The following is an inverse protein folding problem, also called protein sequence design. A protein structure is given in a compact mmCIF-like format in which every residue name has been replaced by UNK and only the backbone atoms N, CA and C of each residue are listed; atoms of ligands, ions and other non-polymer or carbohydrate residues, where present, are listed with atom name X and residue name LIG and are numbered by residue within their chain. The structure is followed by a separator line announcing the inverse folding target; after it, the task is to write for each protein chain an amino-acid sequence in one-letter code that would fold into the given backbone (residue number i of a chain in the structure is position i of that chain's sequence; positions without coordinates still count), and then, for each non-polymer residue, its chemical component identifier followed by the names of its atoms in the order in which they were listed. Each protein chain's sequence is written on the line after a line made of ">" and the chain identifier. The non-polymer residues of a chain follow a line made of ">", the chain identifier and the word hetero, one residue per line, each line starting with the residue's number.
data_IF_787242338868
#
_entry.id   IF_787242338868
#
_cell.length_a   1.000
_cell.length_b   1.000
_cell.length_c   1.000
_cell.angle_alpha   90.00
_cell.angle_beta   90.00
_cell.angle_gamma   90.00
#
_symmetry.space_group_name_H-M   'P 1'
#
loop_
_entity.id
_entity.type
_entity.pdbx_description
1 polymer ?
#
# COMPACT_ATOMS: atom_id res chain seq x y z
N UNK A 1 -2.64 -5.94 -14.10
CA UNK A 1 -2.73 -4.93 -14.11
C UNK A 1 -0.91 -4.66 -14.46
N UNK A 2 -0.18 -3.43 -15.35
CA UNK A 2 0.76 -3.19 -15.70
C UNK A 2 1.41 -1.81 -14.34
N UNK A 3 2.22 -2.48 -14.18
CA UNK A 3 2.56 -1.81 -12.25
C UNK A 3 3.95 -0.68 -12.80
N UNK A 4 4.12 0.39 -11.70
CA UNK A 4 5.10 1.34 -11.98
C UNK A 4 6.59 0.90 -12.43
N UNK A 5 6.86 -0.55 -12.46
CA UNK A 5 7.90 -0.53 -13.39
C UNK A 5 8.16 -0.34 -15.04
N UNK A 6 6.50 -0.38 -15.65
CA UNK A 6 6.58 -0.11 -16.48
C UNK A 6 6.73 1.29 -17.06
N UNK A 7 6.91 2.21 -16.36
CA UNK A 7 7.62 3.39 -16.28
C UNK A 7 6.02 4.24 -17.09
N UNK A 8 5.01 3.84 -16.56
CA UNK A 8 3.95 5.15 -17.75
C UNK A 8 3.61 6.42 -17.89
N UNK A 9 4.17 7.37 -18.61
CA UNK A 9 3.84 8.51 -18.70
C UNK A 9 3.02 9.34 -19.93
N UNK A 10 2.78 8.44 -20.43
CA UNK A 10 2.36 8.86 -22.05
C UNK A 10 1.42 7.88 -22.71
N UNK A 11 0.09 8.81 -23.43
CA UNK A 11 -1.19 7.93 -23.93
C UNK A 11 -0.89 6.98 -24.94
N UNK A 12 0.48 7.04 -25.90
CA UNK A 12 0.53 6.09 -26.39
C UNK A 12 1.49 4.72 -25.44
N UNK A 13 2.31 4.71 -24.49
CA UNK A 13 2.54 3.95 -23.50
C UNK A 13 1.31 2.88 -22.52
N UNK A 14 0.55 3.88 -22.66
CA UNK A 14 -1.07 3.61 -22.22
C UNK A 14 -1.96 2.45 -23.29
N UNK A 15 -1.54 2.75 -24.03
CA UNK A 15 -1.98 1.90 -25.56
C UNK A 15 -1.71 0.90 -26.08
N UNK A 16 -0.36 1.03 -25.91
CA UNK A 16 0.74 -0.13 -25.80
C UNK A 16 0.40 -1.28 -25.04
N UNK A 17 0.08 -1.37 -23.55
CA UNK A 17 0.33 -1.80 -22.48
C UNK A 17 -0.77 -2.25 -22.68
N UNK A 18 -2.48 -1.88 -23.20
CA UNK A 18 -3.71 -2.28 -23.83
C UNK A 18 -3.64 -3.30 -24.48
N UNK A 19 -2.99 -2.81 -25.32
CA UNK A 19 -2.59 -4.29 -26.54
C UNK A 19 -2.07 -5.36 -25.95
N UNK A 20 -1.17 -5.16 -24.81
CA UNK A 20 -0.54 -6.24 -24.04
C UNK A 20 -1.29 -6.94 -23.52
N UNK A 21 -2.62 -6.66 -23.27
CA UNK A 21 -4.00 -7.44 -22.33
C UNK A 21 -3.55 -6.67 -20.79
N UNK A 22 -2.99 -5.59 -20.65
CA UNK A 22 -3.55 -4.47 -19.34
C UNK A 22 -4.69 -4.05 -19.70
N UNK A 23 -5.43 -4.82 -18.40
CA UNK A 23 -6.75 -3.54 -18.01
C UNK A 23 -7.03 -2.75 -17.13
N UNK A 24 -5.74 -2.69 -16.44
CA UNK A 24 -5.23 -1.58 -15.41
C UNK A 24 -3.77 -1.18 -15.85
N UNK A 25 -3.65 0.31 -15.33
CA UNK A 25 -2.13 0.48 -16.03
C UNK A 25 -1.65 1.35 -14.29
N UNK A 26 -0.84 1.29 -13.65
CA UNK A 26 -0.39 2.22 -12.33
C UNK A 26 0.83 3.43 -13.52
N UNK A 27 0.12 4.77 -12.79
CA UNK A 27 1.20 5.59 -13.89
C UNK A 27 2.15 5.94 -12.75
N UNK A 28 3.05 6.49 -13.88
CA UNK A 28 4.16 6.96 -12.80
C UNK A 28 4.24 7.94 -12.24
N UNK A 29 4.70 8.23 -10.73
CA UNK A 29 4.67 8.97 -9.41
C UNK A 29 4.82 10.32 -9.79
N UNK A 30 5.71 10.73 -11.01
CA UNK A 30 6.12 11.76 -11.13
C UNK A 30 5.37 12.45 -12.24
N UNK A 31 4.33 12.30 -12.70
CA UNK A 31 2.86 12.61 -13.28
C UNK A 31 2.58 13.80 -12.49
N UNK A 32 2.30 15.05 -13.27
CA UNK A 32 1.35 16.26 -13.18
C UNK A 32 0.34 15.76 -13.33
N UNK A 33 -1.08 16.25 -12.86
CA UNK A 33 -2.53 16.57 -13.04
C UNK A 33 -2.76 16.34 -14.82
N UNK A 34 -2.19 17.46 -15.05
CA UNK A 34 -2.56 17.94 -16.34
C UNK A 34 -1.89 16.57 -17.59
N UNK A 35 -1.04 15.99 -17.05
CA UNK A 35 -0.15 15.23 -17.57
C UNK A 35 -1.05 13.55 -17.33
N UNK A 36 -1.80 13.55 -16.74
CA UNK A 36 -2.91 12.37 -15.91
C UNK A 36 -4.22 12.50 -16.85
N UNK A 37 -4.50 13.31 -16.99
CA UNK A 37 -6.01 13.77 -17.50
C UNK A 37 -5.75 14.02 -19.18
N UNK A 38 -4.20 14.15 -19.93
CA UNK A 38 -3.83 13.80 -21.15
C UNK A 38 -4.14 12.36 -21.41
N UNK A 39 -3.26 11.76 -20.54
CA UNK A 39 -3.09 10.35 -20.31
C UNK A 39 -5.02 9.51 -20.97
N UNK A 40 -5.61 10.20 -19.49
CA UNK A 40 -7.17 9.45 -19.27
C UNK A 40 -7.83 9.86 -20.69
N UNK A 41 -8.27 11.33 -21.31
CA UNK A 41 -8.77 11.63 -22.17
C UNK A 41 -8.40 10.67 -23.70
N UNK A 42 -6.86 9.82 -24.00
CA UNK A 42 -6.57 9.20 -24.93
C UNK A 42 -6.45 7.82 -24.79
N UNK A 43 -6.92 7.34 -23.66
CA UNK A 43 -6.83 5.92 -23.34
C UNK A 43 -8.81 5.41 -22.75
N UNK A 44 -8.66 3.91 -22.65
CA UNK A 44 -9.81 3.58 -22.05
C UNK A 44 -9.10 2.33 -21.19
N UNK A 45 -7.87 2.36 -20.91
CA UNK A 45 -7.45 1.45 -19.95
C UNK A 45 -7.66 2.13 -18.44
N UNK A 46 -8.20 1.35 -17.28
CA UNK A 46 -8.48 1.57 -16.30
C UNK A 46 -6.91 2.68 -15.52
N UNK A 47 -6.92 3.48 -15.03
CA UNK A 47 -5.71 4.13 -14.66
C UNK A 47 -5.77 3.95 -12.81
N UNK A 48 -4.55 3.77 -12.09
CA UNK A 48 -4.01 3.53 -11.18
C UNK A 48 -3.67 4.44 -10.44
N UNK A 49 -3.18 5.39 -9.89
CA UNK A 49 -2.75 6.35 -9.05
C UNK A 49 -1.89 6.29 -7.77
N UNK A 50 -0.79 6.49 -7.30
CA UNK A 50 -0.28 6.17 -5.90
C UNK A 50 -1.12 7.64 -5.35
N UNK A 51 -1.40 7.10 -4.23
CA UNK A 51 -2.12 9.01 -3.51
C UNK A 51 -1.46 9.22 -2.41
N UNK A 52 -0.50 8.19 -1.26
CA UNK A 52 -0.20 8.16 -0.81
C UNK A 52 1.72 6.96 -0.40
N UNK A 53 2.69 7.40 0.11
CA UNK A 53 3.83 6.91 0.35
C UNK A 53 5.08 7.34 0.37
N UNK A 54 5.99 6.77 0.26
CA UNK A 54 7.16 6.87 0.04
C UNK A 54 7.30 7.31 -1.21
N UNK A 55 8.28 8.66 -1.29
CA UNK A 55 8.67 9.20 -3.04
C UNK A 55 9.83 9.05 -3.62
N UNK A 56 9.93 8.29 -4.97
CA UNK A 56 11.21 8.01 -5.47
C UNK A 56 11.68 9.22 -6.27
N UNK A 57 13.38 9.38 -5.85
CA UNK A 57 13.63 10.47 -6.34
C UNK A 57 14.46 9.55 -7.55
N UNK A 58 14.69 8.87 -8.53
CA UNK A 58 14.45 8.10 -9.75
C UNK A 58 12.92 8.24 -10.16
N UNK A 59 12.84 8.48 -11.44
CA UNK A 59 11.93 8.35 -12.33
C UNK A 59 11.25 6.39 -12.05
N UNK A 60 9.84 6.47 -12.09
CA UNK A 60 9.68 5.12 -11.96
C UNK A 60 10.29 4.03 -12.51
N UNK A 61 10.54 2.95 -12.06
CA UNK A 61 10.95 1.85 -12.62
C UNK A 61 12.47 1.97 -13.15
N UNK A 62 12.97 3.29 -13.12
CA UNK A 62 14.18 3.26 -13.46
C UNK A 62 15.25 3.52 -12.60
N UNK A 63 15.56 3.15 -11.57
CA UNK A 63 15.67 3.18 -10.57
C UNK A 63 17.13 1.94 -9.87
N UNK A 64 18.36 2.27 -10.12
CA UNK A 64 19.54 1.09 -10.20
C UNK A 64 20.50 1.35 -9.58
N UNK A 65 20.01 2.35 -7.81
CA UNK A 65 21.04 2.67 -7.23
C UNK A 65 21.01 1.82 -6.04
N UNK A 66 20.16 1.15 -5.52
CA UNK A 66 20.64 0.37 -4.82
C UNK A 66 21.11 -1.11 -5.24
N UNK A 67 20.46 -1.36 -6.65
CA UNK A 67 21.86 -2.24 -7.21
C UNK A 67 23.21 -2.04 -7.27
N UNK A 68 23.41 -0.80 -7.70
CA UNK A 68 25.10 -0.43 -7.66
C UNK A 68 25.79 -0.27 -6.63
N UNK A 69 24.99 0.16 -5.49
CA UNK A 69 25.93 0.20 -4.18
C UNK A 69 25.34 -1.58 -3.51
N UNK A 70 24.48 -1.84 -3.54
CA UNK A 70 24.25 -3.15 -2.89
C UNK A 70 23.86 -4.54 -3.27
N UNK A 71 24.02 -4.62 -5.07
CA UNK A 71 23.39 -5.46 -5.39
C UNK A 71 21.96 -5.90 -5.65
N UNK A 72 21.20 -4.81 -4.64
CA UNK A 72 19.77 -5.48 -4.49
C UNK A 72 19.28 -4.64 -5.83
N UNK A 73 17.80 -5.22 -6.27
CA UNK A 73 17.05 -4.95 -7.17
C UNK A 73 15.77 -3.85 -6.67
N UNK A 74 15.93 -2.27 -6.43
CA UNK A 74 14.64 -2.01 -6.27
C UNK A 74 12.89 -2.31 -7.03
N UNK A 75 13.06 -2.91 -8.19
CA UNK A 75 11.70 -3.18 -9.21
C UNK A 75 11.70 -4.83 -8.80
N UNK A 76 12.84 -5.07 -8.09
CA UNK A 76 12.30 -6.87 -7.33
C UNK A 76 12.17 -6.95 -6.22
N UNK A 77 11.37 -5.50 -5.04
CA UNK A 77 11.31 -4.94 -4.37
C UNK A 77 12.17 -5.23 -2.87
N UNK A 78 13.34 -5.16 -3.37
CA UNK A 78 14.62 -4.62 -2.59
C UNK A 78 14.96 -3.99 -2.51
N UNK A 79 14.46 -2.28 -2.66
CA UNK A 79 14.91 -1.08 -2.66
C UNK A 79 15.43 -0.61 -0.71
N UNK A 80 16.85 -0.27 -1.13
CA UNK A 80 17.91 -0.15 0.33
C UNK A 80 17.49 1.32 0.87
N UNK A 81 16.61 2.08 -0.47
CA UNK A 81 16.33 3.23 0.10
C UNK A 81 17.89 4.11 0.34
N UNK A 82 18.54 3.93 -0.90
CA UNK A 82 20.26 4.39 -0.96
C UNK A 82 19.99 6.12 -1.50
N UNK A 83 18.84 6.32 -2.27
CA UNK A 83 18.72 7.73 -2.07
C UNK A 83 18.25 8.67 -0.48
N UNK A 84 18.09 8.13 0.47
CA UNK A 84 18.13 8.32 1.94
C UNK A 84 19.46 8.60 2.56
N UNK A 85 20.48 8.19 2.22
CA UNK A 85 21.95 8.17 2.27
C UNK A 85 21.96 10.06 2.42
N UNK A 86 23.82 10.15 3.63
CA UNK A 86 23.72 11.79 2.81
C UNK A 86 24.49 12.07 2.18
N UNK A 87 23.49 12.26 0.83
CA UNK A 87 24.88 12.72 -0.34
C UNK A 87 24.55 14.38 -0.04
N UNK A 88 25.57 14.89 -0.52
CA UNK A 88 25.86 16.33 -0.57
C UNK A 88 26.33 16.73 -1.57
N UNK A 89 25.62 17.72 -2.23
CA UNK A 89 25.60 18.65 -3.29
C UNK A 89 26.87 19.83 -2.96
N UNK A 90 27.83 20.46 -3.81
CA UNK A 90 27.59 21.64 -3.49
C UNK A 90 27.01 22.85 -2.99
N UNK A 91 25.99 23.32 -2.06
CA UNK A 91 25.87 24.14 -1.30
C UNK A 91 24.24 23.56 -0.88
N UNK A 92 24.59 22.18 -0.60
CA UNK A 92 22.96 21.14 -0.38
C UNK A 92 22.96 21.33 1.11
N UNK A 93 22.04 20.62 1.53
CA UNK A 93 21.80 19.97 2.46
C UNK A 93 22.51 19.36 3.35
N UNK A 94 23.45 18.21 2.72
CA UNK A 94 23.63 16.98 2.93
C UNK A 94 22.74 16.00 2.76
N UNK A 95 21.37 15.82 2.38
CA UNK A 95 20.45 14.69 2.01
C UNK A 95 19.79 15.44 0.48
N UNK A 96 20.51 15.25 -0.52
CA UNK A 96 19.71 16.26 -1.73
C UNK A 96 19.42 15.27 -2.77
N UNK A 97 19.68 14.24 -2.14
CA UNK A 97 18.76 12.74 -3.03
C UNK A 97 17.42 12.48 -1.89
N UNK A 98 16.98 13.22 -0.66
CA UNK A 98 16.03 12.28 -0.25
C UNK A 98 14.88 13.95 -0.24
N UNK A 99 13.87 13.18 -1.10
CA UNK A 99 12.59 13.74 -0.92
C UNK A 99 11.64 13.69 0.41
N UNK A 100 10.55 14.29 0.24
CA UNK A 100 9.53 14.25 1.69
C UNK A 100 8.70 13.35 0.86
N UNK A 101 8.06 12.80 1.85
CA UNK A 101 6.49 12.01 0.88
C UNK A 101 5.63 12.35 0.77
N UNK A 102 4.80 11.08 -0.24
CA UNK A 102 4.04 12.05 -1.02
C UNK A 102 2.51 11.51 -0.30
N UNK A 103 1.53 12.05 -0.53
CA UNK A 103 0.38 12.63 0.26
C UNK A 103 -0.72 13.53 -0.40
N UNK A 104 -1.56 12.73 -1.74
CA UNK A 104 -2.60 13.37 -2.45
C UNK A 104 -4.12 13.25 -1.87
N UNK A 105 -3.65 13.22 -0.66
CA UNK A 105 -5.31 12.50 0.19
C UNK A 105 -6.23 14.02 0.15
N UNK A 106 -5.95 15.13 -0.09
CA UNK A 106 -6.83 16.05 0.04
C UNK A 106 -7.22 16.57 -2.00
N UNK A 107 -6.53 15.53 -2.80
CA UNK A 107 -6.27 15.90 -4.05
C UNK A 107 -7.27 14.22 -4.56
N UNK A 108 -7.56 13.28 -3.80
CA UNK A 108 -8.31 12.74 -4.21
C UNK A 108 -9.47 12.24 -5.10
N UNK A 109 -10.34 13.31 -4.63
CA UNK A 109 -11.77 13.57 -5.46
C UNK A 109 -11.14 14.02 -7.25
N UNK A 110 -10.15 15.17 -7.17
CA UNK A 110 -9.50 16.27 -7.86
C UNK A 110 -9.02 14.61 -8.93
N UNK A 111 -8.30 13.66 -8.42
CA UNK A 111 -7.62 12.50 -9.22
C UNK A 111 -8.84 11.55 -9.79
N UNK A 112 -10.00 10.97 -9.26
CA UNK A 112 -10.87 10.65 -9.55
C UNK A 112 -11.53 11.59 -10.92
N UNK A 113 -12.05 12.51 -10.62
CA UNK A 113 -12.19 13.75 -11.70
C UNK A 113 -11.50 13.72 -13.40
N UNK A 114 -9.63 13.31 -12.70
CA UNK A 114 -8.50 13.32 -13.89
C UNK A 114 -9.01 11.90 -14.61
N UNK A 115 -10.01 10.94 -14.44
CA UNK A 115 -9.79 9.57 -14.69
C UNK A 115 -9.42 8.54 -14.28
N UNK A 116 -8.81 8.73 -12.81
CA UNK A 116 -8.01 7.75 -12.00
C UNK A 116 -9.30 7.29 -11.55
N UNK A 117 -9.38 5.40 -11.36
CA UNK A 117 -9.99 4.81 -10.89
C UNK A 117 -9.64 3.85 -9.39
N UNK A 118 -8.61 4.34 -9.09
CA UNK A 118 -8.10 3.22 -8.38
C UNK A 118 -7.11 4.22 -7.67
N UNK A 119 -7.14 4.54 -5.97
CA UNK A 119 -5.88 4.98 -5.42
C UNK A 119 -4.93 4.26 -4.75
N UNK A 120 -3.75 4.34 -4.81
CA UNK A 120 -2.89 3.03 -4.28
C UNK A 120 -2.25 3.81 -3.13
N UNK A 121 -2.24 2.91 -2.33
CA UNK A 121 -1.20 3.15 -1.08
C UNK A 121 0.00 2.67 -1.00
N UNK A 122 1.61 2.73 -0.88
CA UNK A 122 2.36 2.35 -0.73
C UNK A 122 2.86 2.05 0.92
N UNK A 123 3.33 0.89 1.28
CA UNK A 123 2.87 0.45 2.72
C UNK A 123 3.61 -1.00 2.74
N UNK A 124 3.50 -1.54 2.05
CA UNK A 124 4.29 -3.24 1.95
C UNK A 124 4.92 -3.66 3.10
N UNK A 125 6.10 -2.41 3.35
CA UNK A 125 6.90 -2.79 4.45
C UNK A 125 7.36 -1.44 6.18
N UNK A 126 5.67 -1.27 5.75
CA UNK A 126 5.28 -0.44 7.21
C UNK A 126 4.34 -0.83 7.90
N UNK A 127 4.57 -0.27 9.46
CA UNK A 127 3.89 -0.59 10.69
C UNK A 127 2.21 -0.66 10.17
N UNK A 128 1.47 -1.79 10.77
CA UNK A 128 -0.14 -1.40 10.48
C UNK A 128 -0.97 -0.39 11.19
N UNK A 129 -0.44 0.39 12.09
CA UNK A 129 -0.79 1.59 12.52
C UNK A 129 -0.56 2.74 11.33
N UNK A 130 0.07 2.99 10.22
CA UNK A 130 0.89 3.47 9.60
C UNK A 130 -0.17 3.24 8.51
N UNK A 131 -0.49 1.86 7.95
CA UNK A 131 -1.86 1.35 6.97
C UNK A 131 -3.16 1.89 7.38
N UNK A 132 -3.09 1.26 8.67
CA UNK A 132 -4.60 1.83 8.82
C UNK A 132 -4.66 3.00 8.85
N UNK A 133 -3.91 4.33 9.27
CA UNK A 133 -4.00 5.81 8.97
C UNK A 133 -4.22 5.93 7.66
N UNK A 134 -3.39 5.81 6.84
CA UNK A 134 -3.54 5.96 5.32
C UNK A 134 -5.13 5.55 4.27
N UNK A 135 -5.31 4.23 5.05
CA UNK A 135 -6.11 3.86 4.43
C UNK A 135 -7.17 4.82 4.91
N UNK A 136 -7.84 4.94 6.54
CA UNK A 136 -8.56 5.21 6.94
C UNK A 136 -8.61 6.86 6.41
N UNK A 137 -7.63 7.82 6.33
CA UNK A 137 -7.68 8.66 5.82
C UNK A 137 -8.30 8.95 3.93
N UNK A 138 -7.25 8.07 3.31
CA UNK A 138 -7.91 8.02 2.00
C UNK A 138 -9.18 7.68 1.90
N UNK A 139 -9.87 6.23 2.42
CA UNK A 139 -11.07 5.93 2.35
C UNK A 139 -12.53 7.37 2.90
N UNK A 140 -11.95 7.84 3.76
CA UNK A 140 -12.83 9.01 3.77
C UNK A 140 -12.89 10.44 2.90
N UNK A 141 -11.83 10.32 2.28
CA UNK A 141 -11.50 11.08 1.37
C UNK A 141 -12.37 11.04 -0.19
N UNK A 142 -12.06 9.71 -0.17
CA UNK A 142 -12.78 9.33 -1.39
C UNK A 142 -14.40 9.32 -1.32
N UNK A 143 -14.85 9.04 -0.04
CA UNK A 143 -16.17 9.37 0.00
C UNK A 143 -16.71 10.73 0.67
N UNK A 144 -16.02 11.68 -0.01
CA UNK A 144 -15.88 13.27 0.18
C UNK A 144 -16.68 13.42 1.58
N UNK A 145 -16.11 12.97 2.25
CA UNK A 145 -15.56 13.54 3.84
C UNK A 145 -14.58 14.09 4.51
N UNK A 146 -15.07 14.84 5.26
CA UNK A 146 -13.72 15.93 5.94
C UNK A 146 -12.84 15.00 6.50
N UNK A 147 -11.50 14.62 6.15
CA UNK A 147 -10.25 14.18 6.92
C UNK A 147 -10.32 14.60 8.51
N UNK A 148 -10.26 13.94 9.66
CA UNK A 148 -9.94 14.82 10.80
C UNK A 148 -8.54 14.62 11.12
N UNK A 149 -8.25 16.19 11.36
CA UNK A 149 -7.07 16.88 11.72
C UNK A 149 -6.40 15.78 12.42
N UNK A 150 -7.09 15.58 13.70
CA UNK A 150 -5.87 14.50 14.56
C UNK A 150 -4.99 13.56 13.82
N UNK A 151 -5.57 12.69 12.44
CA UNK A 151 -5.45 11.34 12.16
C UNK A 151 -4.43 11.61 11.06
N UNK A 152 -4.82 12.80 10.32
CA UNK A 152 -3.36 13.61 9.32
C UNK A 152 -2.31 14.12 10.32
N UNK A 153 -2.52 14.56 11.34
CA UNK A 153 -1.13 14.84 12.31
C UNK A 153 -0.57 13.45 12.48
N UNK A 154 -1.58 12.64 13.42
CA UNK A 154 -1.15 11.07 13.95
C UNK A 154 0.08 10.40 12.64
N UNK A 155 -0.75 10.57 10.86
CA UNK A 155 -0.12 9.86 9.63
C UNK A 155 1.31 10.74 9.59
N UNK A 156 1.06 11.74 9.65
CA UNK A 156 2.65 12.50 9.71
C UNK A 156 3.20 12.38 10.31
N UNK A 157 3.52 12.12 11.81
CA UNK A 157 4.03 11.14 13.07
C UNK A 157 4.69 9.80 12.49
N UNK A 158 3.77 9.19 11.84
CA UNK A 158 4.92 7.54 12.28
C UNK A 158 4.99 7.51 10.70
N UNK A 159 4.98 8.51 9.91
CA UNK A 159 5.42 8.42 8.10
C UNK A 159 5.98 9.07 7.45
N UNK A 160 5.93 10.59 8.12
CA UNK A 160 6.80 11.64 7.04
C UNK A 160 8.36 11.65 7.20
N UNK A 161 8.84 12.57 6.53
CA UNK A 161 9.89 13.10 6.24
C UNK A 161 10.00 14.55 6.23
N UNK A 162 10.08 15.45 7.12
CA UNK A 162 9.77 16.82 7.51
C UNK A 162 8.53 17.13 6.21
N UNK A 163 7.67 15.80 6.84
CA UNK A 163 5.72 16.61 6.19
C UNK A 163 5.94 16.15 4.64
N UNK A 164 4.67 16.08 3.98
CA UNK A 164 4.04 15.65 2.42
C UNK A 164 4.95 16.26 1.63
N UNK A 165 4.47 15.76 0.32
CA UNK A 165 4.70 16.63 -0.89
C UNK A 165 3.53 16.25 -1.53
N UNK A 166 2.81 17.42 -2.77
CA UNK A 166 2.18 17.11 -3.79
C UNK A 166 2.94 17.53 -4.78
N UNK A 167 4.12 18.08 -4.88
CA UNK A 167 4.87 18.80 -6.01
C UNK A 167 5.06 18.63 -7.24
N UNK A 168 4.82 16.71 -7.49
CA UNK A 168 4.72 16.13 -8.84
C UNK A 168 2.94 16.68 -9.59
N UNK A 169 2.37 16.31 -8.41
CA UNK A 169 1.24 16.55 -8.61
C UNK A 169 0.23 17.91 -9.25
N UNK A 170 0.95 18.97 -8.46
CA UNK A 170 0.74 20.42 -8.72
C UNK A 170 1.43 21.02 -9.75
N UNK A 171 2.31 19.82 -10.25
CA UNK A 171 4.13 20.90 -10.94
C UNK A 171 4.71 21.42 -9.98
N UNK A 172 4.18 21.79 -8.82
CA UNK A 172 5.79 22.66 -8.23
C UNK A 172 7.01 21.86 -7.89
N UNK A 173 7.46 21.46 -8.78
CA UNK A 173 9.01 20.66 -8.42
C UNK A 173 10.26 21.87 -7.69
N UNK A 174 10.53 21.40 -6.89
CA UNK A 174 11.89 22.41 -6.28
C UNK A 174 12.30 21.83 -4.88
N UNK A 175 13.17 22.62 -4.44
CA UNK A 175 13.81 22.54 -2.78
C UNK A 175 12.46 22.27 -2.23
N UNK A 176 11.48 22.90 -1.76
CA UNK A 176 10.48 22.16 -1.13
C UNK A 176 10.18 20.50 -0.83
N UNK A 177 9.74 19.69 -2.64
CA UNK A 177 10.01 18.43 -2.38
C UNK A 177 10.87 17.36 -1.18
N UNK A 178 11.76 18.37 -0.96
CA UNK A 178 13.14 17.31 -0.62
C UNK A 178 13.32 17.61 1.24
N UNK A 179 13.48 16.22 2.07
CA UNK A 179 13.29 16.39 3.42
C UNK A 179 13.89 15.10 3.89
N UNK A 180 14.35 15.02 5.01
CA UNK A 180 14.61 14.04 6.10
C UNK A 180 13.95 13.71 6.61
N UNK A 181 14.04 12.52 7.39
CA UNK A 181 13.19 12.44 8.94
C UNK A 181 14.07 13.18 10.25
N UNK A 182 13.88 13.97 10.90
CA UNK A 182 14.28 14.38 11.65
C UNK A 182 14.07 13.66 13.21
N UNK A 183 14.57 14.46 14.26
CA UNK A 183 14.78 13.81 15.91
C UNK A 183 13.29 14.04 16.03
N UNK A 184 12.41 15.23 15.73
CA UNK A 184 11.42 15.75 16.15
C UNK A 184 10.14 14.72 15.26
N UNK A 185 10.48 14.73 14.16
CA UNK A 185 9.62 13.45 13.39
C UNK A 185 9.70 12.12 14.14
N UNK A 186 10.85 11.81 14.45
CA UNK A 186 10.83 10.57 15.59
C UNK A 186 10.06 10.82 16.92
N UNK A 187 10.49 11.85 17.53
CA UNK A 187 9.92 11.98 19.10
C UNK A 187 8.02 12.19 18.69
N UNK A 188 7.65 12.60 17.85
CA UNK A 188 5.94 12.82 17.74
C UNK A 188 5.61 11.85 17.37
N UNK A 189 6.17 10.60 16.67
CA UNK A 189 6.04 9.09 16.97
C UNK A 189 5.89 8.29 18.48
N UNK A 190 5.41 8.76 19.01
CA UNK A 190 5.28 8.67 20.32
C UNK A 190 4.41 7.28 20.94
N UNK A 191 4.37 6.95 21.80
CA UNK A 191 3.33 5.64 22.18
C UNK A 191 1.99 5.45 22.10
N UNK A 192 1.71 7.01 22.48
CA UNK A 192 -0.07 7.38 22.93
C UNK A 192 -0.40 7.81 21.14
N UNK A 193 0.33 8.06 20.45
CA UNK A 193 -0.08 7.72 18.77
C UNK A 193 -0.27 6.54 18.57
N UNK A 194 0.56 5.92 18.67
CA UNK A 194 0.39 4.17 18.04
C UNK A 194 -0.51 3.31 18.61
N UNK A 195 -0.75 3.81 20.19
CA UNK A 195 -1.96 3.65 20.68
C UNK A 195 -3.78 3.50 20.12
N UNK A 196 -3.49 5.35 19.80
CA UNK A 196 -4.49 5.75 19.29
C UNK A 196 -4.86 5.01 17.54
N UNK A 197 -3.22 5.05 16.78
CA UNK A 197 -3.62 4.18 15.83
C UNK A 197 -4.16 2.67 15.36
N UNK A 198 -3.76 1.87 16.57
CA UNK A 198 -3.98 0.72 16.88
C UNK A 198 -5.72 0.34 16.79
N UNK A 199 -6.37 1.53 17.70
CA UNK A 199 -7.53 1.76 17.98
C UNK A 199 -8.30 1.45 16.58
N UNK A 200 -7.74 1.87 15.63
CA UNK A 200 -8.54 1.86 13.99
C UNK A 200 -8.50 0.43 13.12
N UNK A 201 -7.77 -0.45 14.00
CA UNK A 201 -8.22 -2.03 13.19
C UNK A 201 -8.26 -3.05 14.39
N UNK A 202 -8.07 -2.62 15.64
CA UNK A 202 -7.70 -3.34 16.95
C UNK A 202 -9.06 -4.76 16.86
N UNK A 203 -10.20 -3.86 16.51
CA UNK A 203 -11.98 -4.43 15.99
C UNK A 203 -12.10 -5.22 15.05
N UNK A 204 -11.34 -6.19 14.64
CA UNK A 204 -12.05 -6.75 13.34
C UNK A 204 -13.32 -7.31 12.98
N UNK A 205 -14.26 -6.09 12.58
CA UNK A 205 -15.93 -6.56 12.76
C UNK A 205 -15.79 -7.92 11.46
N UNK A 206 -16.32 -8.88 11.56
CA UNK A 206 -16.21 -10.30 10.75
C UNK A 206 -17.77 -9.88 9.76
N UNK A 207 -17.02 -9.14 8.15
CA UNK A 207 -17.93 -8.76 7.84
C UNK A 207 -19.01 -9.72 6.75
N UNK A 208 -18.35 -11.54 7.01
CA UNK A 208 -18.70 -12.13 6.06
C UNK A 208 -18.94 -13.52 7.26
N UNK A 209 -19.95 -14.01 7.91
CA UNK A 209 -20.06 -15.09 8.42
C UNK A 209 -19.79 -16.47 8.18
N UNK A 210 -18.72 -17.20 8.63
CA UNK A 210 -18.33 -18.47 7.88
C UNK A 210 -18.54 -19.59 8.75
N UNK A 211 -18.95 -20.72 8.41
CA UNK A 211 -18.84 -21.64 9.02
C UNK A 211 -18.04 -23.02 8.37
N UNK A 212 -17.61 -23.37 9.83
CA UNK A 212 -16.73 -24.56 9.99
C UNK A 212 -17.47 -26.01 10.14
N UNK A 213 -17.12 -26.84 9.50
CA UNK A 213 -17.75 -28.05 9.17
C UNK A 213 -16.42 -29.00 9.79
N UNK A 214 -15.95 -29.66 10.29
CA UNK A 214 -15.19 -30.90 10.97
C UNK A 214 -15.44 -31.98 10.83
N UNK A 215 -15.44 -32.54 10.00
CA UNK A 215 -15.16 -34.28 10.14
C UNK A 215 -14.19 -34.93 10.58
N UNK A 216 -14.41 -36.14 11.97
CA UNK A 216 -12.67 -36.84 12.06
C UNK A 216 -13.47 -37.91 12.18
N UNK A 217 -13.64 -39.21 11.29
CA UNK A 217 -14.25 -40.63 11.76
C UNK A 217 -13.00 -41.33 11.78
N UNK A 218 -12.82 -42.42 12.84
CA UNK A 218 -11.84 -43.27 12.75
C UNK A 218 -11.91 -44.20 11.03
N UNK A 219 -10.46 -44.22 11.14
CA UNK A 219 -9.78 -44.91 9.32
C UNK A 219 -10.22 -44.07 8.59
N UNK A 220 -10.85 -42.76 8.24
CA UNK A 220 -10.49 -42.12 7.24
C UNK A 220 -9.87 -40.55 7.60
N UNK A 221 -9.69 -40.16 6.59
CA UNK A 221 -8.39 -38.14 6.90
C UNK A 221 -9.85 -37.74 6.98
N UNK A 222 -8.89 -36.53 8.16
CA UNK A 222 -9.97 -35.55 8.88
C UNK A 222 -10.04 -34.67 7.46
N UNK A 223 -11.73 -33.52 7.64
CA UNK A 223 -11.79 -32.98 6.33
C UNK A 223 -12.28 -31.87 7.04
N UNK A 224 -12.24 -30.65 6.85
CA UNK A 224 -12.80 -29.35 6.82
C UNK A 224 -12.99 -28.86 5.75
N UNK A 225 -14.35 -28.40 6.64
CA UNK A 225 -15.18 -27.59 5.12
C UNK A 225 -15.48 -26.24 5.58
N UNK A 226 -15.65 -24.90 4.90
CA UNK A 226 -15.60 -23.86 5.21
C UNK A 226 -16.77 -23.14 4.56
N UNK A 227 -17.78 -22.72 4.87
CA UNK A 227 -18.66 -22.10 3.84
C UNK A 227 -19.28 -20.92 4.35
N UNK A 228 -19.23 -19.89 3.45
CA UNK A 228 -20.07 -18.21 3.30
C UNK A 228 -21.52 -18.57 3.40
N UNK A 229 -22.13 -19.45 2.88
CA UNK A 229 -23.38 -19.67 2.30
C UNK A 229 -23.67 -19.65 0.81
N UNK A 230 -22.65 -19.56 0.38
CA UNK A 230 -22.37 -18.73 -1.23
C UNK A 230 -21.47 -19.84 -1.66
N UNK A 231 -20.18 -19.69 -0.95
CA UNK A 231 -18.68 -20.80 -1.34
C UNK A 231 -18.96 -21.86 -0.28
N UNK A 232 -18.12 -22.49 -0.97
CA UNK A 232 -17.50 -23.81 -0.37
C UNK A 232 -16.17 -24.10 -0.63
N UNK A 233 -15.74 -24.10 0.81
CA UNK A 233 -14.12 -24.68 0.48
C UNK A 233 -13.75 -25.71 1.19
N UNK A 234 -12.98 -26.90 0.55
CA UNK A 234 -13.01 -28.72 1.71
C UNK A 234 -10.93 -28.36 1.35
N UNK A 235 -10.86 -28.88 2.67
CA UNK A 235 -9.10 -29.23 2.69
C UNK A 235 -9.50 -30.55 3.53
N UNK A 236 -8.50 -31.86 3.01
CA UNK A 236 -8.45 -33.40 3.91
C UNK A 236 -6.76 -33.49 3.72
N UNK A 237 -6.86 -33.66 5.05
CA UNK A 237 -5.44 -33.89 5.60
C UNK A 237 -5.14 -35.14 5.02
N UNK A 238 -4.54 -35.25 3.87
CA UNK A 238 -4.07 -36.50 2.88
C UNK A 238 -3.23 -37.56 3.73
N UNK A 239 -2.02 -37.03 4.81
CA UNK A 239 -1.25 -37.79 4.93
C UNK A 239 -1.52 -38.22 6.65
N UNK A 240 -2.49 -38.11 6.99
CA UNK A 240 -3.34 -37.90 8.24
C UNK A 240 -4.65 -39.28 7.98
N UNK A 241 -4.69 -40.12 9.35
CA UNK A 241 -5.79 -41.04 9.12
C UNK A 241 -6.14 -40.95 10.99
N UNK A 242 -7.30 -40.80 10.82
CA UNK A 242 -7.91 -40.89 12.38
C UNK A 242 -7.65 -41.57 12.75
N UNK A 243 -7.18 -41.92 14.22
CA UNK A 243 -7.75 -43.08 14.81
C UNK A 243 -8.78 -43.47 15.51
N UNK A 244 -9.13 -44.99 16.17
CA UNK A 244 -10.33 -44.77 17.23
C UNK A 244 -9.80 -44.36 18.51
N UNK A 245 -10.91 -43.42 19.17
CA UNK A 245 -10.70 -42.65 20.46
C UNK A 245 -10.20 -43.54 21.61
N UNK A 246 -9.15 -43.91 22.11
CA UNK A 246 -8.62 -45.02 23.46
C UNK A 246 -9.15 -44.40 24.75
N UNK A 247 -9.77 -42.88 24.76
CA UNK A 247 -10.64 -42.61 26.38
C UNK A 247 -11.95 -42.29 26.44
N UNK A 248 -11.64 -40.66 25.60
CA UNK A 248 -12.96 -39.97 25.28
C UNK A 248 -12.76 -39.20 23.15
N UNK A 249 -13.95 -39.85 22.99
CA UNK A 249 -14.50 -38.87 20.97
C UNK A 249 -13.88 -37.57 21.37
N UNK A 250 -13.24 -36.66 20.38
CA UNK A 250 -13.04 -35.39 20.53
C UNK A 250 -14.79 -34.78 20.22
N UNK A 251 -15.08 -33.73 20.74
CA UNK A 251 -16.47 -33.11 21.18
C UNK A 251 -16.00 -31.40 20.04
N UNK A 252 -16.99 -31.04 20.08
CA UNK A 252 -17.14 -29.80 20.11
C UNK A 252 -16.48 -28.93 20.50
N UNK A 253 -16.79 -28.77 21.85
CA UNK A 253 -16.10 -28.15 23.01
C UNK A 253 -14.10 -27.99 22.94
N UNK A 254 -13.83 -29.29 22.51
CA UNK A 254 -12.55 -29.46 22.15
C UNK A 254 -11.79 -29.19 21.00
N UNK A 255 -12.98 -29.17 19.99
CA UNK A 255 -12.48 -28.45 18.77
C UNK A 255 -12.14 -26.42 18.61
N UNK A 256 -13.08 -26.13 19.73
CA UNK A 256 -12.84 -24.98 19.73
C UNK A 256 -11.30 -23.97 20.70
N UNK A 257 -10.94 -24.75 21.47
CA UNK A 257 -9.80 -24.68 22.00
C UNK A 257 -8.88 -24.77 21.05
#
# INVERSE_FOLDING_TARGET
>A
HASTQMSLHTPGGAALLKELGASRVVLAREMSLKEIEEVSKKTDVELEAFVHGALCMSLSGQCYFSAMLGGRSGNRGRCAQTCRLPFAAPGGTGHDLSLKDMSFINHIETLHNAGVCSAKIEGRMKRPEYVAAAVAACRKAADGESVPENLLEHLNAVFSRSGFTDGYLSAHRGRVMFGTRTKEDVESANSAVFAQLHTLYKNEAQRVPVTFTLSAFAGKNPRVTVSDGENEAVVTAEDCVCETAQKLPVNTERWEQ
#
